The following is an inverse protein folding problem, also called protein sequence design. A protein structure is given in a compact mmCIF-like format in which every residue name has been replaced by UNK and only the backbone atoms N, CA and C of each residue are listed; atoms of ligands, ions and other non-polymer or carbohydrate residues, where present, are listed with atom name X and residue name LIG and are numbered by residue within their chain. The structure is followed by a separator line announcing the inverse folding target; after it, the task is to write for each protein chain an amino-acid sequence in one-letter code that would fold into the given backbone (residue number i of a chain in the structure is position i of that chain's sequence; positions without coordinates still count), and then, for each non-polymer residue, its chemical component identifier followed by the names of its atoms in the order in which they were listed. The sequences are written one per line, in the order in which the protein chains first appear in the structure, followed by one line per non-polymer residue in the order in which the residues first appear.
data_IF_709634113921
#
_entry.id   IF_709634113921
#
_cell.length_a   1.000
_cell.length_b   1.000
_cell.length_c   1.000
_cell.angle_alpha   90.00
_cell.angle_beta   90.00
_cell.angle_gamma   90.00
#
_symmetry.space_group_name_H-M   'P 1'
#
loop_
_entity.id
_entity.type
_entity.pdbx_description
1 polymer ?
#
# COMPACT_ATOMS: atom_id res chain seq x y z
N UNK A 1 13.98 -6.68 4.69
CA UNK A 1 12.46 -5.91 4.23
C UNK A 1 11.76 -5.80 5.51
N UNK A 2 11.15 -4.55 5.33
CA UNK A 2 10.00 -4.37 6.28
C UNK A 2 10.67 -4.30 7.59
N UNK A 3 10.20 -3.75 9.24
CA UNK A 3 10.22 -4.08 10.42
C UNK A 3 8.78 -3.55 10.65
N UNK A 4 8.60 -4.05 11.22
CA UNK A 4 7.13 -3.99 11.52
C UNK A 4 7.36 -3.83 13.29
N UNK A 5 7.30 -2.71 14.30
CA UNK A 5 7.53 -2.23 15.14
C UNK A 5 6.21 -2.49 15.77
N UNK A 6 5.79 -4.06 16.26
CA UNK A 6 4.95 -4.62 17.64
C UNK A 6 5.23 -4.47 18.84
N UNK A 7 5.50 -3.54 20.02
CA UNK A 7 6.12 -3.67 21.20
C UNK A 7 7.42 -4.17 21.57
N UNK A 8 8.47 -3.71 20.83
CA UNK A 8 9.25 -3.87 20.45
C UNK A 8 10.56 -5.21 20.07
N UNK A 9 9.53 -5.59 19.37
CA UNK A 9 10.29 -7.08 18.36
C UNK A 9 9.15 -6.76 17.21
N UNK A 10 10.52 -6.60 16.12
CA UNK A 10 10.60 -5.72 14.83
C UNK A 10 10.57 -7.29 14.24
N UNK A 11 9.53 -7.91 13.53
CA UNK A 11 9.44 -8.71 12.61
C UNK A 11 10.12 -8.46 10.84
N UNK A 12 11.39 -8.90 10.80
CA UNK A 12 12.34 -8.52 9.57
C UNK A 12 11.94 -9.39 8.67
N UNK A 13 11.60 -9.38 7.45
CA UNK A 13 11.24 -10.21 6.07
C UNK A 13 12.58 -10.35 5.72
N UNK A 14 13.08 -11.68 5.08
CA UNK A 14 14.36 -11.31 4.47
C UNK A 14 14.47 -11.89 2.98
N UNK A 15 13.78 -11.03 1.86
CA UNK A 15 13.83 -11.88 0.49
C UNK A 15 15.22 -11.46 -0.36
N UNK A 16 15.93 -12.61 -0.52
CA UNK A 16 17.17 -12.78 -1.39
C UNK A 16 16.92 -12.28 -2.79
N UNK A 17 17.66 -12.15 -3.37
CA UNK A 17 17.58 -11.30 -4.83
C UNK A 17 17.19 -12.69 -5.57
N UNK A 18 18.40 -13.97 -5.67
CA UNK A 18 17.52 -15.08 -5.74
C UNK A 18 16.52 -15.49 -6.00
N UNK A 19 15.63 -15.59 -4.67
CA UNK A 19 14.08 -15.60 -4.52
C UNK A 19 13.31 -14.63 -5.70
N UNK A 20 13.79 -13.31 -5.55
CA UNK A 20 13.27 -12.04 -6.15
C UNK A 20 13.29 -12.58 -7.73
N UNK A 21 14.53 -13.01 -8.38
CA UNK A 21 14.43 -13.25 -9.41
C UNK A 21 13.61 -14.72 -9.74
N UNK A 22 13.48 -15.84 -9.01
CA UNK A 22 12.83 -17.07 -8.92
C UNK A 22 10.93 -16.64 -9.16
N UNK A 23 10.23 -15.52 -8.14
CA UNK A 23 9.32 -14.86 -8.21
C UNK A 23 9.02 -14.54 -9.74
N UNK A 24 10.22 -13.82 -10.26
CA UNK A 24 9.77 -12.79 -11.21
C UNK A 24 9.89 -13.66 -12.22
N UNK A 25 10.74 -14.47 -12.91
CA UNK A 25 10.45 -15.51 -13.57
C UNK A 25 9.36 -15.99 -13.59
N UNK A 26 8.74 -17.05 -12.51
CA UNK A 26 7.56 -17.47 -12.27
C UNK A 26 6.43 -16.65 -12.82
N UNK A 27 5.91 -15.76 -12.42
CA UNK A 27 5.27 -14.63 -12.84
C UNK A 27 5.30 -14.28 -13.98
N UNK A 28 6.64 -14.06 -14.96
CA UNK A 28 6.52 -13.63 -16.12
C UNK A 28 6.14 -14.76 -17.16
N UNK A 29 6.51 -15.96 -17.19
CA UNK A 29 5.98 -16.84 -17.76
C UNK A 29 4.84 -17.54 -17.51
N UNK A 30 3.55 -17.33 -16.31
CA UNK A 30 2.57 -17.13 -16.12
C UNK A 30 1.80 -15.80 -16.86
N UNK A 31 2.34 -14.71 -16.99
CA UNK A 31 1.51 -13.57 -17.66
C UNK A 31 2.03 -13.66 -19.19
N UNK A 32 3.26 -14.47 -19.60
CA UNK A 32 3.20 -15.03 -21.34
C UNK A 32 2.46 -15.57 -21.20
N UNK A 33 1.77 -16.79 -20.99
CA UNK A 33 0.88 -17.99 -21.21
C UNK A 33 -0.58 -17.33 -21.25
N UNK A 34 -1.21 -16.45 -20.02
CA UNK A 34 -2.28 -15.45 -19.83
C UNK A 34 -2.48 -15.05 -21.45
N UNK A 35 -1.24 -14.28 -21.63
CA UNK A 35 -1.49 -12.83 -22.73
C UNK A 35 -1.53 -13.67 -24.36
N UNK A 36 -1.45 -15.37 -24.29
CA UNK A 36 -0.95 -15.91 -25.38
C UNK A 36 -2.48 -17.01 -25.77
N UNK A 37 -2.97 -17.76 -24.24
CA UNK A 37 -3.88 -18.38 -24.24
C UNK A 37 -5.37 -18.12 -24.01
N UNK A 38 -5.59 -16.90 -23.33
CA UNK A 38 -6.95 -16.25 -22.83
C UNK A 38 -7.76 -17.43 -21.86
N UNK A 39 -7.45 -17.74 -21.10
CA UNK A 39 -8.29 -18.99 -20.40
C UNK A 39 -8.44 -17.90 -19.05
N UNK A 40 -9.69 -17.75 -18.87
CA UNK A 40 -10.62 -17.17 -18.02
C UNK A 40 -10.37 -17.70 -16.90
N UNK A 41 -9.90 -19.32 -16.63
CA UNK A 41 -10.47 -20.34 -16.01
C UNK A 41 -9.75 -20.21 -14.33
N UNK A 42 -8.66 -19.34 -14.78
CA UNK A 42 -7.46 -19.30 -13.35
C UNK A 42 -7.35 -18.19 -12.75
N UNK A 43 -8.62 -17.74 -12.08
CA UNK A 43 -8.37 -16.45 -11.48
C UNK A 43 -7.65 -16.44 -10.51
N UNK A 44 -7.20 -16.91 -9.67
CA UNK A 44 -6.27 -17.06 -8.28
C UNK A 44 -4.18 -17.12 -8.50
N UNK A 45 -4.11 -18.00 -9.88
CA UNK A 45 -2.80 -18.22 -10.49
C UNK A 45 -2.77 -16.47 -10.91
N UNK A 46 -3.59 -16.29 -11.55
CA UNK A 46 -3.26 -14.17 -11.72
C UNK A 46 -3.47 -13.74 -11.07
N UNK A 47 -4.22 -13.80 -10.12
CA UNK A 47 -4.12 -12.62 -8.97
C UNK A 47 -2.37 -12.89 -8.31
N UNK A 48 -1.62 -13.88 -7.88
CA UNK A 48 -0.33 -14.42 -6.93
C UNK A 48 0.53 -13.60 -8.58
N UNK A 49 0.36 -14.07 -9.81
CA UNK A 49 1.53 -13.34 -10.47
C UNK A 49 1.28 -11.79 -10.79
N UNK A 50 -0.33 -11.19 -10.24
CA UNK A 50 0.03 -9.83 -10.29
C UNK A 50 0.66 -9.43 -9.08
N UNK A 51 0.37 -10.24 -8.01
CA UNK A 51 1.60 -9.51 -6.68
C UNK A 51 3.07 -9.77 -6.89
N UNK A 52 3.52 -11.13 -7.51
CA UNK A 52 5.12 -10.97 -7.99
C UNK A 52 5.24 -10.26 -9.00
N UNK A 53 4.75 -9.78 -10.07
CA UNK A 53 4.75 -8.64 -11.12
C UNK A 53 5.03 -7.03 -10.06
N UNK A 54 4.11 -6.99 -9.42
CA UNK A 54 3.99 -6.01 -8.52
C UNK A 54 5.90 -5.52 -7.46
N UNK A 55 5.85 -7.43 -7.08
CA UNK A 55 6.89 -7.09 -6.07
C UNK A 55 8.00 -6.29 -7.12
N UNK A 56 7.91 -6.44 -8.35
CA UNK A 56 9.52 -5.72 -9.05
C UNK A 56 9.40 -4.84 -10.20
N UNK A 57 7.53 -5.19 -11.36
CA UNK A 57 7.68 -3.76 -12.00
C UNK A 57 6.37 -3.45 -11.76
N UNK A 58 6.13 -2.69 -10.05
CA UNK A 58 5.47 -1.87 -9.23
C UNK A 58 4.78 -0.99 -10.27
N UNK A 59 5.85 -0.10 -11.70
CA UNK A 59 4.74 0.85 -12.77
C UNK A 59 4.30 0.36 -13.77
N UNK A 60 4.41 -1.16 -13.76
CA UNK A 60 3.62 -1.36 -15.14
C UNK A 60 1.78 -1.55 -15.20
N UNK A 61 1.46 -0.20 -15.98
CA UNK A 61 -0.22 -0.03 -15.50
C UNK A 61 -0.59 -1.21 -15.98
N UNK A 62 -0.31 -2.14 -16.74
CA UNK A 62 -1.51 -3.32 -17.61
C UNK A 62 -1.37 -4.20 -16.21
N UNK A 63 -0.54 -4.64 -15.69
CA UNK A 63 -0.34 -5.67 -14.63
C UNK A 63 -1.41 -5.09 -13.61
N UNK A 64 -1.21 -3.52 -12.66
CA UNK A 64 -1.62 -2.81 -11.91
C UNK A 64 -3.19 -2.93 -12.42
N UNK A 65 -3.33 -2.32 -13.27
CA UNK A 65 -5.27 -2.85 -13.98
C UNK A 65 -5.76 -3.74 -13.91
N UNK A 66 -4.61 -4.75 -14.09
CA UNK A 66 -5.22 -6.45 -14.11
C UNK A 66 -5.12 -6.82 -12.71
N UNK A 67 -4.54 -6.42 -11.93
CA UNK A 67 -4.66 -6.39 -10.27
C UNK A 67 -5.55 -5.75 -10.09
N UNK A 68 -6.06 -4.49 -10.20
CA UNK A 68 -7.22 -4.64 -9.64
C UNK A 68 -8.62 -4.88 -9.91
N UNK A 69 -8.65 -5.15 -11.28
CA UNK A 69 -9.62 -5.88 -11.49
C UNK A 69 -10.13 -7.30 -11.01
N UNK A 70 -8.79 -8.26 -10.56
CA UNK A 70 -9.06 -8.73 -10.19
C UNK A 70 -9.24 -8.78 -8.66
N UNK A 71 -9.16 -8.24 -7.73
CA UNK A 71 -9.11 -7.58 -6.29
C UNK A 71 -10.68 -6.63 -6.46
N UNK A 72 -11.17 -6.13 -7.27
CA UNK A 72 -13.11 -6.09 -7.28
C UNK A 72 -13.69 -7.13 -7.28
N UNK A 73 -13.41 -8.17 -8.70
CA UNK A 73 -13.72 -9.60 -8.89
C UNK A 73 -13.83 -10.62 -7.38
N UNK A 74 -13.07 -10.49 -6.43
CA UNK A 74 -12.79 -10.99 -5.40
C UNK A 74 -13.65 -10.65 -4.16
N UNK A 75 -13.44 -9.18 -4.47
CA UNK A 75 -14.17 -8.58 -3.07
C UNK A 75 -15.63 -8.60 -3.51
N UNK A 76 -16.25 -8.51 -4.48
CA UNK A 76 -17.58 -8.90 -5.11
C UNK A 76 -18.14 -10.19 -4.55
N UNK A 77 -17.24 -10.98 -4.82
CA UNK A 77 -17.67 -12.88 -4.23
C UNK A 77 -18.36 -13.02 -5.73
N UNK A 78 -17.59 -12.24 -6.67
CA UNK A 78 -18.38 -12.69 -8.14
C UNK A 78 -17.49 -14.11 -8.63
N UNK A 79 -16.65 -14.34 -7.74
CA UNK A 79 -15.82 -15.68 -8.33
C UNK A 79 -15.65 -16.54 -7.14
N UNK A 80 -16.50 -17.66 -7.66
CA UNK A 80 -16.91 -19.06 -6.72
C UNK A 80 -15.52 -19.95 -6.56
N UNK A 81 -14.44 -19.48 -7.09
CA UNK A 81 -13.17 -20.25 -6.96
C UNK A 81 -12.70 -19.59 -5.72
N UNK A 82 -12.77 -18.61 -5.20
CA UNK A 82 -12.14 -18.22 -3.99
C UNK A 82 -12.92 -18.80 -2.69
N UNK A 83 -13.89 -19.68 -2.24
CA UNK A 83 -14.95 -19.98 -1.71
C UNK A 83 -13.81 -21.54 -1.40
N UNK A 84 -12.83 -21.61 -1.77
CA UNK A 84 -11.82 -22.62 -1.14
C UNK A 84 -10.52 -21.68 -0.61
N UNK A 85 -10.56 -20.72 -0.32
CA UNK A 85 -9.71 -20.12 0.45
C UNK A 85 -10.46 -19.52 1.98
N UNK A 86 -11.49 -19.79 1.86
CA UNK A 86 -12.67 -19.33 3.38
C UNK A 86 -12.38 -17.68 3.60
N UNK A 87 -11.81 -17.52 3.21
CA UNK A 87 -11.42 -15.90 2.95
C UNK A 87 -12.64 -14.74 2.80
N UNK A 88 -12.93 -14.39 4.05
CA UNK A 88 -14.65 -13.62 3.78
C UNK A 88 -13.64 -12.07 2.95
N UNK A 89 -14.98 -11.60 2.15
CA UNK A 89 -14.48 -10.21 1.15
C UNK A 89 -13.45 -9.53 2.25
N UNK A 90 -13.69 -8.81 3.35
CA UNK A 90 -13.24 -8.20 4.29
C UNK A 90 -11.88 -8.63 4.52
N UNK A 91 -11.91 -9.84 4.96
CA UNK A 91 -10.28 -10.17 5.30
C UNK A 91 -9.35 -10.46 4.04
N UNK A 92 -9.73 -10.43 3.01
CA UNK A 92 -8.94 -10.65 2.19
C UNK A 92 -8.88 -8.94 1.60
N UNK A 93 -9.39 -7.79 1.93
CA UNK A 93 -8.79 -6.32 1.47
C UNK A 93 -8.28 -6.15 2.73
N UNK A 94 -8.32 -6.65 3.98
CA UNK A 94 -7.12 -6.45 5.29
C UNK A 94 -5.83 -6.94 4.79
N UNK A 95 -5.78 -8.49 4.27
CA UNK A 95 -4.84 -8.95 3.55
C UNK A 95 -4.22 -8.25 2.53
N UNK A 96 -5.16 -7.63 1.36
CA UNK A 96 -4.43 -6.80 0.85
C UNK A 96 -3.80 -5.46 0.78
N UNK A 97 -4.70 -4.79 1.90
CA UNK A 97 -3.85 -3.62 2.31
C UNK A 97 -2.79 -3.77 2.93
N UNK A 98 -2.26 -4.98 3.89
CA UNK A 98 -1.42 -5.24 4.45
C UNK A 98 -0.45 -5.64 3.50
N UNK A 99 -0.28 -5.89 2.62
CA UNK A 99 0.39 -6.60 1.33
C UNK A 99 1.16 -4.92 0.95
N UNK A 100 0.44 -4.13 0.68
CA UNK A 100 0.67 -2.70 0.17
C UNK A 100 1.18 -2.00 0.73
N UNK A 101 1.07 -1.71 2.41
CA UNK A 101 1.54 -1.51 3.62
C UNK A 101 3.15 -2.43 3.81
N UNK A 102 3.36 -3.64 3.75
CA UNK A 102 4.25 -4.02 3.66
C UNK A 102 4.99 -3.53 2.58
N UNK A 103 4.50 -3.83 1.44
CA UNK A 103 5.78 -3.09 0.27
C UNK A 103 6.12 -1.62 0.68
N UNK A 104 5.35 -0.69 1.09
CA UNK A 104 5.66 0.96 1.10
C UNK A 104 6.37 1.03 2.58
N UNK A 105 6.32 0.44 3.25
CA UNK A 105 6.86 0.39 4.51
C UNK A 105 8.58 -0.26 4.39
N UNK A 106 8.59 -0.75 2.97
CA UNK A 106 10.31 -1.18 3.02
C UNK A 106 10.94 -0.49 3.16
N UNK A 107 12.50 -0.56 3.11
CA UNK A 107 13.60 -0.54 3.22
C UNK A 107 13.98 -0.16 1.09
N UNK A 108 13.49 -0.92 0.12
CA UNK A 108 13.50 -1.20 -1.03
C UNK A 108 12.50 0.54 -1.42
N UNK A 109 13.48 1.08 -2.12
CA UNK A 109 12.89 2.57 -3.08
C UNK A 109 12.16 2.56 -3.98
N UNK A 110 12.48 1.50 -4.40
CA UNK A 110 11.50 1.16 -6.15
C UNK A 110 10.09 0.82 -5.29
N UNK A 111 9.94 0.87 -4.43
CA UNK A 111 8.55 -0.11 -3.41
C UNK A 111 8.07 0.90 -2.73
N UNK A 112 8.81 1.93 -2.10
CA UNK A 112 8.64 2.59 -0.71
C UNK A 112 8.07 3.61 -1.75
N UNK A 113 8.70 3.98 -3.10
CA UNK A 113 8.47 5.83 -3.84
C UNK A 113 7.40 4.66 -5.14
N UNK A 114 6.92 3.78 -4.98
CA UNK A 114 5.96 3.51 -6.03
C UNK A 114 5.07 4.25 -5.99
N UNK A 115 5.12 5.32 -7.15
CA UNK A 115 3.23 6.37 -7.52
C UNK A 115 2.00 5.27 -7.34
N UNK A 116 2.29 4.20 -8.10
CA UNK A 116 1.18 2.73 -8.26
C UNK A 116 0.56 2.59 -6.81
N UNK A 117 1.85 2.10 -6.29
CA UNK A 117 1.48 1.41 -4.68
C UNK A 117 0.31 2.44 -4.05
N UNK A 118 1.09 3.97 -3.94
CA UNK A 118 0.65 4.81 -2.66
C UNK A 118 -0.66 5.64 -3.90
N UNK A 119 -1.34 5.19 -4.70
CA UNK A 119 -2.39 5.00 -5.64
C UNK A 119 -2.99 4.00 -5.50
N UNK A 120 -3.41 2.96 -4.93
CA UNK A 120 -3.64 1.73 -4.45
C UNK A 120 -4.08 2.38 -3.35
N UNK A 121 -3.18 2.45 -2.08
CA UNK A 121 -3.51 2.56 -0.83
C UNK A 121 -4.43 3.88 -0.82
N UNK A 122 -4.38 4.52 -1.53
CA UNK A 122 -5.14 5.69 -1.57
C UNK A 122 -6.93 5.19 -1.66
N UNK A 123 -7.25 4.46 -3.18
CA UNK A 123 -8.04 3.83 -3.14
C UNK A 123 -8.73 2.83 -1.72
N UNK A 124 -8.09 2.15 -1.15
CA UNK A 124 -8.09 1.64 0.38
C UNK A 124 -8.70 2.27 0.71
N UNK A 125 -8.07 3.30 1.42
CA UNK A 125 -8.62 3.89 2.09
C UNK A 125 -10.60 4.54 2.01
N UNK A 126 -10.80 5.01 0.68
CA UNK A 126 -11.27 5.60 0.22
C UNK A 126 -12.59 4.12 0.67
N UNK A 127 -12.35 2.82 0.03
CA UNK A 127 -13.03 1.93 0.06
C UNK A 127 -13.20 1.49 0.97
N UNK A 128 -12.94 1.83 2.37
CA UNK A 128 -12.62 0.61 3.73
C UNK A 128 -12.86 1.69 4.78
N UNK A 129 -13.56 1.65 5.58
CA UNK A 129 -13.78 2.06 6.82
C UNK A 129 -12.77 1.02 7.70
N UNK A 130 -11.64 0.52 7.34
CA UNK A 130 -10.84 -0.61 7.94
C UNK A 130 -10.65 -0.35 9.32
N UNK A 131 -11.04 -1.32 10.00
CA UNK A 131 -10.01 -0.55 11.44
C UNK A 131 -9.13 -1.32 11.91
N UNK A 132 -8.69 -1.93 11.33
CA UNK A 132 -7.41 -2.77 11.66
C UNK A 132 -6.15 -1.83 11.15
N UNK A 133 -6.12 -0.98 10.05
CA UNK A 133 -5.27 -0.44 9.23
C UNK A 133 -4.99 0.84 9.75
N UNK A 134 -3.66 1.58 10.10
CA UNK A 134 -3.37 2.47 10.47
C UNK A 134 -2.69 3.29 9.00
N UNK A 135 -3.47 3.55 7.95
CA UNK A 135 -3.05 4.31 7.20
C UNK A 135 -1.80 5.75 6.86
N UNK A 136 -2.02 6.29 8.04
CA UNK A 136 -1.61 7.57 8.84
C UNK A 136 -0.08 6.85 9.06
N UNK A 137 -0.06 6.17 9.92
CA UNK A 137 1.35 5.03 10.35
C UNK A 137 2.11 4.53 9.58
N UNK A 138 1.76 3.74 8.68
CA UNK A 138 1.98 3.30 7.20
C UNK A 138 2.98 4.50 6.55
N UNK A 139 2.36 5.82 6.18
CA UNK A 139 2.57 6.44 5.64
C UNK A 139 4.19 7.62 6.47
N UNK A 140 3.68 7.48 7.69
CA UNK A 140 4.75 7.87 8.70
C UNK A 140 6.44 7.19 8.83
N UNK A 141 5.94 5.94 8.94
CA UNK A 141 7.28 4.97 9.04
C UNK A 141 8.19 4.91 7.88
N UNK A 142 6.74 5.26 6.58
CA UNK A 142 7.57 5.47 5.16
C UNK A 142 8.25 6.75 4.68
N UNK A 143 8.53 7.74 5.27
CA UNK A 143 8.61 9.14 5.66
C UNK A 143 9.92 9.11 6.48
N UNK A 144 10.25 7.86 7.71
CA UNK A 144 10.80 7.80 8.82
C UNK A 144 12.09 7.41 8.03
N UNK A 145 11.57 5.96 7.37
CA UNK A 145 12.50 5.13 6.70
C UNK A 145 13.23 5.76 5.30
N UNK A 146 13.02 6.68 4.83
CA UNK A 146 13.28 7.82 3.57
C UNK A 146 13.00 9.17 3.52
N UNK A 147 13.73 9.54 4.12
CA UNK A 147 13.97 11.50 4.70
C UNK A 147 13.56 11.51 3.25
N UNK A 148 12.67 12.66 3.55
CA UNK A 148 11.81 13.75 1.58
C UNK A 148 11.14 12.81 1.14
N UNK A 149 10.69 11.60 1.10
CA UNK A 149 9.79 10.61 0.46
C UNK A 149 8.68 11.64 0.26
N UNK A 150 8.67 12.14 -0.98
CA UNK A 150 7.27 13.09 -1.90
C UNK A 150 6.41 12.17 -1.79
N UNK A 151 6.35 10.98 -1.82
CA UNK A 151 4.58 10.00 -1.81
C UNK A 151 4.01 9.76 -0.65
N UNK A 152 5.30 9.79 0.32
CA UNK A 152 4.30 9.59 1.34
C UNK A 152 3.94 10.85 2.38
N UNK A 153 4.52 11.80 1.94
CA UNK A 153 4.12 13.14 2.63
C UNK A 153 2.95 13.62 1.36
N UNK A 154 2.99 13.43 0.13
CA UNK A 154 1.85 13.78 -0.43
C UNK A 154 0.46 12.76 0.08
N UNK A 155 0.33 11.44 0.44
CA UNK A 155 -0.34 10.79 1.12
C UNK A 155 -0.89 11.76 2.12
N UNK A 156 0.22 12.03 2.80
CA UNK A 156 -0.21 12.59 4.18
C UNK A 156 -1.42 13.85 4.02
N UNK A 157 -0.66 14.90 3.07
CA UNK A 157 -1.77 16.11 2.95
C UNK A 157 -3.00 15.38 2.14
N UNK A 158 -2.77 14.70 0.92
CA UNK A 158 -4.27 14.50 0.67
C UNK A 158 -5.09 13.48 1.45
N UNK A 159 -4.93 13.19 2.57
CA UNK A 159 -5.41 11.94 3.57
C UNK A 159 -6.14 13.65 4.70
N UNK A 160 -5.59 14.87 4.95
CA UNK A 160 -5.46 15.49 5.93
C UNK A 160 -6.89 16.68 5.35
N UNK A 161 -6.53 16.60 3.58
CA UNK A 161 -7.29 17.59 3.16
C UNK A 161 -8.92 16.43 2.58
N UNK A 162 -8.54 15.09 2.82
CA UNK A 162 -10.07 14.24 2.80
C UNK A 162 -10.74 14.22 3.43
N UNK A 163 -10.43 14.35 4.91
CA UNK A 163 -10.44 14.36 6.41
C UNK A 163 -11.18 15.99 6.75
N UNK A 164 -10.57 16.76 6.03
CA UNK A 164 -11.74 18.29 6.29
C UNK A 164 -12.43 18.11 5.16
N UNK A 165 -12.60 17.94 3.89
CA UNK A 165 -13.50 17.39 3.33
C UNK A 165 -14.92 16.59 3.69
N UNK A 166 -14.66 15.79 4.28
CA UNK A 166 -15.59 14.67 4.60
C UNK A 166 -15.93 15.31 6.66
N UNK A 167 -15.34 16.03 7.14
CA UNK A 167 -15.71 16.35 8.09
C UNK A 167 -15.33 15.16 9.56
N UNK A 168 -14.15 14.39 9.11
CA UNK A 168 -13.76 13.64 9.86
C UNK A 168 -12.71 14.52 10.90
N UNK A 169 -13.19 15.31 12.24
CA UNK A 169 -12.54 16.04 12.86
C UNK A 169 -11.24 14.74 13.84
N UNK A 170 -11.81 13.80 13.99
CA UNK A 170 -11.20 12.93 15.00
C UNK A 170 -9.96 12.46 14.04
N UNK A 171 -10.19 12.14 13.13
CA UNK A 171 -8.60 11.61 12.20
C UNK A 171 -8.14 12.47 11.85
N UNK A 172 -8.54 14.20 11.48
CA UNK A 172 -8.07 15.13 11.19
C UNK A 172 -7.31 15.57 12.33
N UNK A 173 -7.57 15.51 13.33
CA UNK A 173 -6.35 16.03 14.62
C UNK A 173 -5.73 14.84 15.29
N UNK A 174 -6.39 13.80 15.16
CA UNK A 174 -4.96 12.41 14.62
C UNK A 174 -3.36 12.48 14.06
N UNK A 175 -4.11 13.26 12.56
CA UNK A 175 -2.91 13.64 11.14
C UNK A 175 -1.86 14.90 12.16
N UNK A 176 -2.54 15.69 12.39
CA UNK A 176 -2.30 17.07 13.19
C UNK A 176 -1.22 16.71 13.96
N UNK A 177 -1.33 16.05 14.98
CA UNK A 177 -0.78 15.55 15.91
C UNK A 177 0.60 15.07 15.85
N UNK A 178 -0.06 13.86 14.88
CA UNK A 178 1.12 12.79 14.62
C UNK A 178 2.07 13.78 13.94
N UNK A 179 1.80 14.53 12.95
CA UNK A 179 2.99 15.15 11.94
C UNK A 179 3.48 16.15 12.62
N UNK A 180 3.20 16.63 13.69
CA UNK A 180 3.45 17.85 14.58
C UNK A 180 4.50 16.66 15.38
N UNK A 181 4.07 15.64 15.97
CA UNK A 181 4.89 15.42 16.45
C UNK A 181 6.41 14.19 15.92
N UNK A 182 6.09 14.20 14.61
CA UNK A 182 7.00 13.58 13.92
C UNK A 182 7.81 14.99 13.77
N UNK A 183 7.46 15.80 12.79
CA UNK A 183 8.50 17.56 12.86
C UNK A 183 9.23 18.11 14.01
N UNK A 184 8.84 17.47 14.76
CA UNK A 184 9.87 17.45 16.45
C UNK A 184 10.83 16.45 16.63
N UNK A 185 10.31 15.15 16.32
CA UNK A 185 11.44 14.42 16.17
C UNK A 185 12.67 14.04 14.93
N UNK A 186 11.83 15.06 13.51
CA UNK A 186 12.80 14.81 12.57
C UNK A 186 13.11 16.18 11.83
N UNK A 187 13.52 17.26 13.22
CA UNK A 187 13.64 18.69 12.61
C UNK A 187 14.60 18.71 11.73
N UNK A 188 15.34 17.85 11.04
CA UNK A 188 15.84 18.40 9.65
C UNK A 188 15.02 18.22 8.26
N UNK A 189 13.75 17.28 8.77
CA UNK A 189 13.26 16.79 7.31
C UNK A 189 12.25 17.88 7.30
N UNK A 190 13.11 18.97 6.07
CA UNK A 190 12.09 19.88 5.30
C UNK A 190 10.92 19.32 4.79
N UNK A 191 10.68 18.27 4.04
CA UNK A 191 9.42 17.74 4.02
C UNK A 191 7.95 17.62 4.27
N UNK A 192 8.73 17.27 5.98
CA UNK A 192 7.67 17.12 7.11
C UNK A 192 7.04 18.46 7.46
N UNK A 193 8.10 19.57 8.02
CA UNK A 193 7.68 20.67 8.21
C UNK A 193 6.79 21.71 6.93
N UNK A 194 6.71 21.56 5.88
CA UNK A 194 6.33 21.72 4.54
C UNK A 194 4.86 21.13 4.78
N UNK A 195 4.77 19.55 4.73
CA UNK A 195 3.60 19.05 5.29
C UNK A 195 2.95 19.52 6.50
N UNK A 196 3.10 19.90 7.47
CA UNK A 196 2.70 20.45 8.62
C UNK A 196 2.34 22.09 8.39
N UNK A 197 2.73 22.89 7.54
CA UNK A 197 2.19 23.83 7.43
C UNK A 197 0.92 23.89 6.06
N UNK A 198 0.75 22.57 5.33
CA UNK A 198 -0.29 22.42 4.98
C UNK A 198 -1.46 21.97 5.30
N UNK A 199 -0.87 21.15 6.57
CA UNK A 199 -2.03 20.41 7.20
C UNK A 199 -2.83 21.46 7.89
N UNK A 200 -2.19 22.69 8.51
CA UNK A 200 -2.50 23.81 9.14
C UNK A 200 -3.55 24.83 8.40
N UNK A 201 -2.98 24.83 7.43
CA UNK A 201 -3.76 25.78 6.39
C UNK A 201 -5.21 25.24 6.27
N UNK A 202 -5.24 24.02 6.19
CA UNK A 202 -7.07 23.04 6.68
C UNK A 202 -7.37 23.34 7.25
N UNK A 203 -6.94 23.74 8.71
CA UNK A 203 -7.91 23.79 10.13
C UNK A 203 -8.42 25.27 9.96
N UNK A 204 -8.49 25.37 8.76
CA UNK A 204 -9.48 27.56 8.97
C UNK A 204 -10.62 27.22 8.30
#
# INVERSE_FOLDING_TARGET
FVVDEQDGQSLEIIVFKSTIKKIFKESHDCFEHYVNEIDDSETLDLYYMTLGMMLITNDNHTINQLHWVLVEKITSNTLKQFTSLHLEPTQFLIKEVSFIELLLGSNNNKLNKSSTLWHFYKRFFVMNHLPESDFLETALLSAGSHPTNYYSWSFIRWLAKYTELTKDDELFNKILSRVRQFCQKHTNDIASWDCLVDVLCYDE
#
